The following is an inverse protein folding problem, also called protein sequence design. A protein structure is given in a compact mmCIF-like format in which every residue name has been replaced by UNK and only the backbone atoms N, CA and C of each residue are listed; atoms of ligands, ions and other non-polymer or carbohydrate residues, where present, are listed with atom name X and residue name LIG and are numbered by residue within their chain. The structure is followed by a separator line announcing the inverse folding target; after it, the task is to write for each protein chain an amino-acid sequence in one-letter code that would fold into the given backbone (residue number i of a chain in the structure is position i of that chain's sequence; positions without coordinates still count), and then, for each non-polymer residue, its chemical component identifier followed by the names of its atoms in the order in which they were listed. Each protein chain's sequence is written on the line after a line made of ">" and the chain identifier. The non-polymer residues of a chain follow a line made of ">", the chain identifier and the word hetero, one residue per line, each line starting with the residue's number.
data_IF_666771878580
#
_entry.id   IF_666771878580
#
_cell.length_a   1.000
_cell.length_b   1.000
_cell.length_c   1.000
_cell.angle_alpha   90.00
_cell.angle_beta   90.00
_cell.angle_gamma   90.00
#
_symmetry.space_group_name_H-M   'P 1'
#
loop_
_entity.id
_entity.type
_entity.pdbx_description
1 polymer ?
#
# COMPACT_ATOMS: atom_id res chain seq x y z
N UNK A 1 -23.84 -26.17 -10.54
CA UNK A 1 -23.12 -25.92 -11.23
C UNK A 1 -23.01 -25.35 -11.72
N UNK A 2 -23.69 -24.98 -12.60
CA UNK A 2 -23.42 -24.41 -13.35
C UNK A 2 -22.81 -22.80 -13.69
N UNK A 3 -22.83 -22.05 -13.02
CA UNK A 3 -22.43 -21.54 -12.45
C UNK A 3 -20.59 -20.96 -12.59
N UNK A 4 -20.35 -21.92 -12.77
CA UNK A 4 -18.59 -21.82 -13.55
C UNK A 4 -18.20 -20.66 -13.80
N UNK A 5 -18.69 -20.09 -14.80
CA UNK A 5 -18.51 -19.25 -15.37
C UNK A 5 -18.44 -17.35 -14.45
N UNK A 6 -19.44 -17.68 -13.75
CA UNK A 6 -19.80 -16.43 -12.64
C UNK A 6 -19.29 -16.73 -11.87
N UNK A 7 -18.80 -17.84 -10.97
CA UNK A 7 -17.56 -17.91 -9.71
C UNK A 7 -16.46 -18.41 -9.99
N UNK A 8 -16.25 -18.40 -11.37
CA UNK A 8 -14.80 -18.36 -11.72
C UNK A 8 -13.96 -17.03 -12.01
N UNK A 9 -15.18 -16.26 -12.35
CA UNK A 9 -14.72 -14.97 -12.87
C UNK A 9 -13.81 -14.01 -11.24
N UNK A 10 -13.12 -13.68 -11.65
CA UNK A 10 -11.95 -13.09 -10.60
C UNK A 10 -12.41 -11.17 -11.02
N UNK A 11 -12.22 -10.42 -9.84
CA UNK A 11 -11.93 -9.06 -10.71
C UNK A 11 -10.94 -8.32 -9.18
N UNK A 12 -10.29 -7.26 -9.33
CA UNK A 12 -9.23 -6.78 -9.23
C UNK A 12 -9.79 -5.93 -8.08
N UNK A 13 -9.83 -5.61 -7.26
CA UNK A 13 -10.53 -4.80 -5.53
C UNK A 13 -9.76 -4.50 -4.78
N UNK A 14 -9.54 -3.29 -4.52
CA UNK A 14 -8.48 -2.39 -3.34
C UNK A 14 -8.95 -3.54 -2.13
N UNK A 15 -7.32 -4.18 -1.56
CA UNK A 15 -7.34 -4.78 -0.40
C UNK A 15 -7.53 -3.75 0.88
N UNK A 16 -6.40 -2.87 1.03
CA UNK A 16 -6.28 -2.29 1.68
C UNK A 16 -5.13 -0.97 1.25
N UNK A 17 -5.44 0.22 1.95
CA UNK A 17 -4.33 1.69 1.29
C UNK A 17 -3.77 2.07 2.79
N UNK A 18 -2.94 2.86 2.39
CA UNK A 18 -2.75 4.02 2.71
C UNK A 18 -2.74 5.50 2.77
N UNK A 19 -3.34 6.21 2.93
CA UNK A 19 -3.62 7.39 2.42
C UNK A 19 -2.72 8.51 3.03
N UNK A 20 -1.65 9.17 2.41
CA UNK A 20 -1.25 10.25 2.69
C UNK A 20 0.22 9.48 3.42
N UNK A 21 0.84 8.90 3.37
CA UNK A 21 1.56 8.48 4.08
C UNK A 21 3.49 9.34 3.83
N UNK A 22 3.70 10.06 4.83
CA UNK A 22 4.97 10.69 4.21
C UNK A 22 6.22 10.45 4.29
N UNK A 23 6.93 10.08 3.37
CA UNK A 23 8.31 9.83 2.49
C UNK A 23 8.69 10.21 3.46
N UNK A 24 9.78 9.72 5.20
CA UNK A 24 10.71 9.66 5.45
C UNK A 24 12.03 9.57 4.83
N UNK A 25 12.26 8.92 4.11
CA UNK A 25 13.76 8.49 3.52
C UNK A 25 13.35 8.30 1.77
N UNK A 26 14.81 8.23 1.10
CA UNK A 26 14.50 7.65 0.09
C UNK A 26 16.38 7.25 -0.27
N UNK A 27 16.66 5.85 -0.55
CA UNK A 27 17.54 5.32 -0.59
C UNK A 27 17.90 4.73 -2.42
N UNK A 28 18.88 5.18 -3.12
CA UNK A 28 18.94 5.00 -4.37
C UNK A 28 19.38 3.84 -4.68
N UNK A 29 20.54 3.46 -3.92
CA UNK A 29 21.70 1.83 -3.53
C UNK A 29 20.99 1.09 -2.78
N UNK A 30 19.92 0.95 -2.46
CA UNK A 30 19.10 -0.32 -1.69
C UNK A 30 18.29 -1.38 -2.77
N UNK A 31 18.01 -2.26 -2.62
CA UNK A 31 17.22 -3.28 -3.37
C UNK A 31 15.88 -2.63 -3.56
N UNK A 32 15.22 -2.51 -4.79
CA UNK A 32 14.40 -1.73 -4.75
C UNK A 32 12.79 -2.45 -3.76
N UNK A 33 12.54 -1.37 -3.24
CA UNK A 33 10.90 -1.51 -2.30
C UNK A 33 10.55 -0.61 -1.47
N UNK A 34 9.44 -0.58 -0.42
CA UNK A 34 9.23 0.46 0.33
C UNK A 34 9.28 -0.42 1.36
N UNK A 35 9.69 0.37 2.63
CA UNK A 35 10.17 0.54 4.07
C UNK A 35 8.58 0.90 4.27
N UNK A 36 8.03 0.38 5.23
CA UNK A 36 6.68 0.82 6.20
C UNK A 36 7.06 0.31 7.65
N UNK A 37 6.80 1.29 8.23
CA UNK A 37 6.35 1.14 9.91
C UNK A 37 5.66 0.22 10.05
N UNK A 38 6.35 -1.23 10.72
CA UNK A 38 5.43 -2.51 11.59
C UNK A 38 3.80 -2.56 11.21
N UNK A 39 3.46 -1.57 12.55
CA UNK A 39 2.14 -1.21 12.53
C UNK A 39 1.01 -0.52 11.39
N UNK A 40 1.51 0.41 10.64
CA UNK A 40 0.77 0.51 9.60
C UNK A 40 0.48 -0.81 8.74
N UNK A 41 1.78 -1.05 8.39
CA UNK A 41 1.65 -2.74 7.81
C UNK A 41 0.42 -3.73 8.13
N UNK A 42 0.34 -3.81 9.38
CA UNK A 42 -0.68 -4.41 10.11
C UNK A 42 -1.89 -3.88 10.03
N UNK A 43 -2.26 -2.16 10.28
CA UNK A 43 -3.31 -1.43 9.99
C UNK A 43 -3.81 -1.75 8.46
N UNK A 44 -3.12 -1.78 7.53
CA UNK A 44 -3.67 -1.91 6.23
C UNK A 44 -3.50 -3.09 5.91
N UNK A 45 -3.52 -4.08 6.29
CA UNK A 45 -3.52 -5.53 6.08
C UNK A 45 -2.27 -6.14 5.00
N UNK A 46 -1.48 -5.10 4.60
CA UNK A 46 -0.49 -5.55 3.61
C UNK A 46 0.37 -7.14 4.20
N UNK A 47 0.81 -7.47 3.06
CA UNK A 47 1.50 -8.37 3.52
C UNK A 47 3.17 -8.36 3.54
N UNK A 48 4.14 -8.84 3.98
CA UNK A 48 5.62 -8.75 3.45
C UNK A 48 5.59 -9.19 1.91
N UNK A 49 6.61 -8.55 1.12
CA UNK A 49 6.87 -8.92 -0.48
C UNK A 49 5.54 -8.46 -0.69
N UNK A 50 4.57 -8.29 -0.22
CA UNK A 50 2.89 -8.17 -1.28
C UNK A 50 3.35 -6.76 -2.03
N UNK A 51 2.96 -7.19 -3.36
CA UNK A 51 3.15 -5.39 -4.34
C UNK A 51 2.27 -4.85 -3.86
N UNK A 52 2.62 -3.40 -4.14
CA UNK A 52 1.41 -2.45 -4.12
C UNK A 52 1.92 -1.14 -4.97
N UNK A 53 0.94 -0.42 -5.48
CA UNK A 53 1.31 0.47 -6.07
C UNK A 53 0.92 1.91 -5.65
N UNK A 54 1.98 2.78 -5.77
CA UNK A 54 2.37 3.92 -5.26
C UNK A 54 1.73 5.41 -6.15
N UNK A 55 0.88 5.95 -5.27
CA UNK A 55 0.71 6.96 -6.15
C UNK A 55 1.14 8.32 -4.84
N UNK A 56 1.78 9.38 -5.85
CA UNK A 56 2.40 10.44 -5.10
C UNK A 56 1.72 11.43 -5.07
N UNK A 57 1.05 11.96 -4.30
CA UNK A 57 0.37 13.16 -4.46
C UNK A 57 0.75 14.49 -4.73
N UNK A 58 2.39 14.58 -4.98
CA UNK A 58 2.52 15.96 -4.71
C UNK A 58 2.60 15.79 -6.09
N UNK A 59 3.23 15.06 -6.59
CA UNK A 59 4.13 15.05 -8.17
C UNK A 59 3.12 14.13 -8.95
N UNK A 60 2.48 13.24 -8.50
CA UNK A 60 1.39 12.66 -10.13
C UNK A 60 1.97 11.20 -10.33
N UNK A 61 3.36 11.11 -10.21
CA UNK A 61 3.93 10.15 -10.06
C UNK A 61 3.49 8.71 -9.64
N UNK A 62 3.41 7.37 -10.55
CA UNK A 62 2.20 6.47 -10.02
C UNK A 62 3.35 5.30 -10.53
N UNK A 63 4.06 4.40 -9.26
CA UNK A 63 4.41 3.31 -9.78
C UNK A 63 4.59 2.22 -8.79
N UNK A 64 4.69 1.19 -9.10
CA UNK A 64 4.59 -0.37 -8.18
C UNK A 64 5.82 -0.68 -7.56
N UNK A 65 6.16 -1.26 -6.20
CA UNK A 65 6.97 -2.01 -5.54
C UNK A 65 6.26 -3.29 -5.06
N UNK A 66 7.17 -3.22 -3.54
CA UNK A 66 6.90 -4.47 -2.54
C UNK A 66 7.22 -3.90 -1.23
N UNK A 67 6.32 -4.59 -0.35
CA UNK A 67 6.57 -3.82 1.00
C UNK A 67 7.56 -4.55 1.24
N UNK A 68 8.60 -3.98 2.42
CA UNK A 68 9.42 -5.03 3.34
C UNK A 68 8.82 -3.97 4.47
N UNK A 69 9.43 -4.49 5.82
CA UNK A 69 9.30 -3.86 7.12
C UNK A 69 9.95 -3.07 7.63
N UNK A 70 9.94 -2.16 7.94
CA UNK A 70 10.66 -1.37 9.02
C UNK A 70 10.31 -1.63 10.40
N UNK A 71 11.13 -1.09 11.69
CA UNK A 71 10.69 -1.32 13.42
C UNK A 71 9.15 -0.65 13.19
N UNK A 72 8.36 -1.40 14.23
CA UNK A 72 7.03 -0.66 14.56
C UNK A 72 7.08 0.24 15.58
N UNK A 73 6.23 1.54 14.98
CA UNK A 73 6.52 2.87 15.81
C UNK A 73 7.45 3.49 15.29
N UNK A 74 8.50 3.04 14.05
CA UNK A 74 8.89 3.88 13.95
C UNK A 74 8.72 5.31 12.83
N UNK A 75 7.79 4.77 12.21
CA UNK A 75 6.93 6.13 11.36
C UNK A 75 7.78 6.17 10.04
N UNK A 76 8.60 4.65 9.48
CA UNK A 76 9.35 4.99 8.70
C UNK A 76 8.59 4.41 7.38
N UNK A 77 8.65 5.29 6.25
CA UNK A 77 8.29 5.33 4.85
C UNK A 77 9.27 5.76 4.26
N UNK A 78 9.72 4.50 3.65
CA UNK A 78 11.15 4.47 2.65
C UNK A 78 10.94 4.29 1.31
N UNK A 79 11.63 4.64 0.58
CA UNK A 79 11.42 4.67 -0.97
C UNK A 79 12.82 4.26 -1.10
N UNK A 80 13.09 2.70 -1.79
CA UNK A 80 14.73 1.79 -2.09
C UNK A 80 14.66 1.85 -3.60
N UNK A 81 15.92 2.11 -3.65
CA UNK A 81 15.97 1.78 -4.94
C UNK A 81 15.24 2.31 -5.98
N UNK A 82 14.93 2.16 -7.14
CA UNK A 82 14.46 2.78 -8.17
C UNK A 82 13.59 3.47 -7.91
N UNK A 83 12.29 2.69 -7.12
CA UNK A 83 11.26 4.24 -6.48
C UNK A 83 11.72 5.24 -5.88
N UNK A 84 13.40 5.18 -5.67
CA UNK A 84 13.75 6.64 -5.01
C UNK A 84 13.74 7.56 -6.00
N UNK A 85 13.55 7.43 -7.26
CA UNK A 85 13.62 8.42 -8.12
C UNK A 85 12.12 8.84 -8.67
N UNK A 86 11.25 8.64 -7.60
CA UNK A 86 9.82 9.16 -7.73
C UNK A 86 9.25 9.07 -6.32
N UNK A 87 9.74 9.44 -6.04
CA UNK A 87 9.45 10.26 -4.62
C UNK A 87 10.50 10.95 -3.57
N UNK A 88 10.27 11.92 -2.89
CA UNK A 88 11.62 12.29 -2.31
C UNK A 88 10.63 12.65 -0.11
N UNK A 89 12.08 12.42 -0.03
CA UNK A 89 11.89 12.84 1.82
C UNK A 89 10.47 13.94 1.82
N UNK A 90 9.54 13.88 2.07
CA UNK A 90 8.54 14.59 2.35
C UNK A 90 7.21 15.00 1.63
N UNK A 91 7.32 13.78 0.59
CA UNK A 91 6.36 13.50 -0.46
C UNK A 91 5.28 13.02 0.24
N UNK A 92 3.95 13.10 0.03
CA UNK A 92 2.78 12.62 0.76
C UNK A 92 2.22 11.46 -0.30
N UNK A 93 2.05 10.48 -0.18
CA UNK A 93 2.10 9.03 -0.78
C UNK A 93 0.80 8.27 -0.25
N UNK A 94 0.13 7.65 -1.49
CA UNK A 94 -1.29 6.61 -1.56
C UNK A 94 -0.25 5.59 -1.85
N UNK A 95 -0.57 4.02 -0.83
CA UNK A 95 -0.23 3.52 -1.12
C UNK A 95 -1.01 2.01 -1.25
N UNK A 96 -0.77 1.33 -2.12
CA UNK A 96 -2.82 0.80 -2.37
C UNK A 96 -1.76 -0.49 -2.21
N UNK A 97 -3.00 -2.07 -2.27
CA UNK A 97 -2.85 -3.27 -2.18
C UNK A 97 -4.30 -3.75 -3.09
N UNK A 98 -4.00 -4.13 -3.95
CA UNK A 98 -5.27 -5.02 -4.47
C UNK A 98 -4.98 -6.32 -4.61
N UNK A 99 -5.53 -7.15 -4.50
CA UNK A 99 -5.86 -8.53 -4.72
C UNK A 99 -7.15 -8.80 -5.56
N UNK A 100 -7.53 -10.42 -5.97
CA UNK A 100 -8.22 -10.80 -6.95
C UNK A 100 -9.22 -11.61 -6.11
N UNK A 101 -10.53 -11.07 -6.50
CA UNK A 101 -11.93 -11.41 -5.85
C UNK A 101 -12.69 -12.31 -6.50
N UNK A 102 -12.93 -13.44 -5.91
CA UNK A 102 -14.54 -14.14 -6.72
C UNK A 102 -15.53 -13.56 -5.97
N UNK A 103 -17.03 -14.03 -6.49
CA UNK A 103 -18.45 -13.21 -6.13
C UNK A 103 -18.64 -13.36 -4.66
N UNK A 104 -18.27 -14.72 -3.99
CA UNK A 104 -18.13 -14.48 -2.39
C UNK A 104 -16.69 -13.19 -1.68
N UNK A 105 -15.87 -13.37 -2.17
CA UNK A 105 -14.69 -12.56 -1.94
C UNK A 105 -15.30 -11.12 -2.13
N UNK A 106 -15.59 -10.72 -2.93
CA UNK A 106 -15.77 -9.44 -3.42
C UNK A 106 -17.27 -8.79 -2.06
N UNK A 107 -18.41 -9.83 -2.10
CA UNK A 107 -18.89 -9.30 -0.91
C UNK A 107 -18.48 -8.79 0.35
N UNK A 108 -17.77 -9.77 0.83
CA UNK A 108 -17.07 -9.63 1.70
C UNK A 108 -16.53 -8.09 1.92
N UNK A 109 -15.82 -8.01 0.52
CA UNK A 109 -14.47 -7.19 0.84
C UNK A 109 -15.38 -5.53 0.51
N UNK A 110 -16.29 -5.37 0.83
CA UNK A 110 -17.25 -4.02 0.46
C UNK A 110 -17.09 -3.68 2.14
N UNK A 111 -17.27 -4.98 2.71
CA UNK A 111 -17.26 -3.90 4.03
C UNK A 111 -16.02 -3.93 5.29
N UNK A 112 -14.69 -4.95 4.33
CA UNK A 112 -13.57 -5.53 5.24
C UNK A 112 -12.30 -4.24 4.18
N UNK A 113 -12.61 -3.62 4.03
CA UNK A 113 -11.52 -2.83 3.01
C UNK A 113 -10.70 -2.12 4.31
N UNK A 114 -9.61 -2.12 3.97
CA UNK A 114 -8.57 -1.55 5.15
C UNK A 114 -8.05 -0.46 4.94
N UNK A 115 -8.52 0.48 5.19
CA UNK A 115 -7.81 1.95 4.91
C UNK A 115 -7.38 2.54 6.27
N UNK A 116 -6.50 3.24 6.10
CA UNK A 116 -5.37 3.69 6.98
C UNK A 116 -5.39 5.67 6.34
N UNK A 117 -6.25 6.09 7.25
CA UNK A 117 -5.44 8.07 6.64
C UNK A 117 -4.52 8.34 8.25
N UNK A 118 -3.65 8.88 7.07
CA UNK A 118 -2.59 9.75 7.77
C UNK A 118 -3.36 11.32 7.96
N UNK A 119 -2.65 11.68 9.32
CA UNK A 119 -3.79 13.22 9.53
C UNK A 119 -2.59 14.09 8.62
N UNK A 120 -2.99 15.34 8.60
CA UNK A 120 -1.67 16.23 8.00
C UNK A 120 -0.39 16.29 9.28
N UNK A 121 -0.36 16.26 10.50
CA UNK A 121 0.29 15.87 11.57
C UNK A 121 1.61 14.90 11.41
N UNK A 122 1.30 13.81 10.42
CA UNK A 122 1.48 12.64 10.29
C UNK A 122 0.90 11.96 10.96
N UNK A 123 0.00 12.08 12.04
CA UNK A 123 -0.61 10.82 12.94
C UNK A 123 -1.76 10.39 11.99
N UNK A 124 -1.26 8.77 12.39
CA UNK A 124 -2.92 7.76 11.74
C UNK A 124 -3.99 8.15 12.47
N UNK A 125 -4.95 8.39 11.73
CA UNK A 125 -6.29 8.66 12.06
C UNK A 125 -7.29 7.56 12.32
N UNK A 126 -7.06 6.11 11.72
CA UNK A 126 -7.64 5.39 11.57
C UNK A 126 -8.48 5.47 10.86
#
# INVERSE_FOLDING_TARGET
>A
RQRHGIQAMQVTLMKGKIHRARVTEADLHYEGSISIDRHLIEAAGFLINERVDIYNIDTGARFSTYVIEAPAGSGVIGLNGAAARLAMAGDKLIVVAYASFDAAGRARRRKESQDVKIAPSGDRTA
#
